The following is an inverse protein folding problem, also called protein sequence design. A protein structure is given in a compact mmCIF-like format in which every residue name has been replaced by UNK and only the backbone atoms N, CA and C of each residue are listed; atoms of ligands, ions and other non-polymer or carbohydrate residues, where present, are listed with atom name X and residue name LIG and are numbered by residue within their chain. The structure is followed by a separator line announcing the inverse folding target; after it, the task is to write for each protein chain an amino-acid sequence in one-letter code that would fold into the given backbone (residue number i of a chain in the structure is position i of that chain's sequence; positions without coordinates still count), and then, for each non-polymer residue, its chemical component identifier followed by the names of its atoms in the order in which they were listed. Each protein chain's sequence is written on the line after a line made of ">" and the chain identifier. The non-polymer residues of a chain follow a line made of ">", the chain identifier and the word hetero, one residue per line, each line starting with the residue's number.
data_IF_160423995804
#
_entry.id   IF_160423995804
#
_cell.length_a   1.000
_cell.length_b   1.000
_cell.length_c   1.000
_cell.angle_alpha   90.00
_cell.angle_beta   90.00
_cell.angle_gamma   90.00
#
_symmetry.space_group_name_H-M   'P 1'
#
loop_
_entity.id
_entity.type
_entity.pdbx_description
1 polymer ?
#
# COMPACT_ATOMS: atom_id res chain seq x y z
N UNK A 1 11.95 12.13 0.50
CA UNK A 1 12.17 11.79 -1.08
C UNK A 1 11.92 10.53 -1.50
N UNK A 2 11.26 11.34 -2.51
CA UNK A 2 10.33 10.14 -3.41
C UNK A 2 10.93 9.78 -4.37
N UNK A 3 10.89 8.36 -4.28
CA UNK A 3 11.58 7.10 -4.98
C UNK A 3 10.70 6.81 -6.28
N UNK A 4 10.60 7.18 -7.82
CA UNK A 4 10.07 6.91 -8.72
C UNK A 4 10.38 5.32 -9.29
N UNK A 5 9.34 4.61 -8.89
CA UNK A 5 9.10 3.59 -10.03
C UNK A 5 8.76 4.14 -11.14
N UNK A 6 9.31 3.41 -12.29
CA UNK A 6 9.06 3.07 -13.60
C UNK A 6 7.65 3.42 -14.29
N UNK A 7 6.67 3.23 -13.10
CA UNK A 7 5.32 3.13 -13.54
C UNK A 7 4.59 3.94 -13.30
N UNK A 8 4.70 5.24 -13.06
CA UNK A 8 3.72 6.42 -12.63
C UNK A 8 3.14 6.28 -10.90
N UNK A 9 3.71 5.73 -10.32
CA UNK A 9 3.27 5.72 -8.68
C UNK A 9 4.11 6.61 -8.23
N UNK A 10 4.03 7.46 -7.51
CA UNK A 10 4.90 8.42 -6.41
C UNK A 10 4.35 7.94 -5.44
N UNK A 11 5.32 7.32 -4.61
CA UNK A 11 5.30 6.15 -3.61
C UNK A 11 6.45 7.34 -2.43
N UNK A 12 5.61 7.70 -1.35
CA UNK A 12 6.45 8.13 -0.25
C UNK A 12 7.82 7.30 0.66
N UNK A 13 8.48 7.79 0.93
CA UNK A 13 9.87 6.36 1.54
C UNK A 13 9.35 6.31 2.60
N UNK A 14 8.53 6.01 3.25
CA UNK A 14 7.48 5.55 4.42
C UNK A 14 6.90 4.47 4.20
N UNK A 15 6.16 4.89 3.22
CA UNK A 15 5.25 3.08 2.19
C UNK A 15 6.18 2.32 1.53
N UNK A 16 7.51 2.55 0.69
CA UNK A 16 8.16 1.60 0.14
C UNK A 16 9.10 1.01 1.44
N UNK A 17 9.57 1.63 2.45
CA UNK A 17 10.28 1.04 3.71
C UNK A 17 9.41 -0.08 4.12
N UNK A 18 8.02 0.04 4.14
CA UNK A 18 7.44 -0.65 4.77
C UNK A 18 7.00 -1.94 3.55
N UNK A 19 6.60 -1.49 2.43
CA UNK A 19 6.50 -2.89 1.28
C UNK A 19 8.06 -3.62 1.01
N UNK A 20 9.22 -2.90 1.33
CA UNK A 20 10.44 -3.34 1.81
C UNK A 20 10.40 -4.84 2.26
N UNK A 21 9.91 -4.11 3.89
CA UNK A 21 9.85 -4.38 5.07
C UNK A 21 9.08 -5.84 5.00
N UNK A 22 8.12 -5.86 4.48
CA UNK A 22 6.93 -7.05 4.14
C UNK A 22 7.38 -8.06 2.77
N UNK A 23 7.86 -7.88 2.00
CA UNK A 23 8.04 -8.35 0.76
C UNK A 23 9.61 -9.16 0.40
N UNK A 24 10.71 -8.18 0.86
CA UNK A 24 11.87 -8.21 0.75
C UNK A 24 12.47 -9.70 1.37
N UNK A 25 13.01 -10.20 0.18
CA UNK A 25 13.92 -11.20 0.89
C UNK A 25 14.97 -10.80 1.68
N UNK A 26 15.91 -11.92 2.45
CA UNK A 26 17.08 -11.37 3.21
C UNK A 26 17.67 -11.25 2.19
N UNK A 27 17.95 -11.32 1.31
CA UNK A 27 18.84 -10.34 0.42
C UNK A 27 18.53 -9.02 -0.08
N UNK A 28 17.04 -8.22 0.51
CA UNK A 28 17.06 -7.19 0.06
C UNK A 28 16.10 -7.63 -1.16
N UNK A 29 15.91 -8.34 -1.86
CA UNK A 29 15.27 -8.41 -3.20
C UNK A 29 13.51 -8.85 -3.04
N UNK A 30 13.00 -8.10 -3.80
CA UNK A 30 11.72 -8.86 -4.09
C UNK A 30 11.45 -9.49 -5.31
N UNK A 31 11.03 -10.95 -5.07
CA UNK A 31 10.79 -11.55 -5.94
C UNK A 31 9.51 -11.54 -6.65
N UNK A 32 9.35 -11.95 -8.05
CA UNK A 32 8.68 -11.52 -8.94
C UNK A 32 7.16 -11.51 -8.30
N UNK A 33 6.66 -12.76 -7.72
CA UNK A 33 5.36 -12.74 -6.76
C UNK A 33 4.94 -11.49 -5.65
N UNK A 34 5.74 -11.78 -5.13
CA UNK A 34 6.34 -10.29 -3.87
C UNK A 34 5.71 -8.94 -4.26
N UNK A 35 6.43 -8.55 -5.72
CA UNK A 35 6.20 -7.20 -6.59
C UNK A 35 4.84 -7.42 -7.11
N UNK A 36 4.04 -8.36 -7.55
CA UNK A 36 2.45 -8.37 -8.13
C UNK A 36 1.79 -8.32 -6.74
N UNK A 37 2.07 -9.45 -6.22
CA UNK A 37 1.22 -9.19 -4.70
C UNK A 37 1.11 -7.43 -3.94
N UNK A 38 2.21 -6.73 -3.79
CA UNK A 38 2.30 -5.63 -3.26
C UNK A 38 1.82 -4.82 -4.20
N UNK A 39 1.62 -5.16 -5.83
CA UNK A 39 0.86 -3.85 -6.46
C UNK A 39 -0.52 -4.02 -6.77
N UNK A 40 -0.89 -4.91 -6.49
CA UNK A 40 -2.22 -5.62 -6.07
C UNK A 40 -2.92 -5.18 -4.77
N UNK A 41 -2.09 -5.44 -3.57
CA UNK A 41 -2.66 -4.82 -2.36
C UNK A 41 -2.61 -2.93 -2.34
N UNK A 42 -1.76 -2.41 -2.83
CA UNK A 42 -1.63 -1.18 -3.11
C UNK A 42 -2.49 -0.59 -3.65
N UNK A 43 -3.27 -0.79 -4.95
CA UNK A 43 -4.22 -0.69 -5.94
C UNK A 43 -5.80 -0.89 -5.61
N UNK A 44 -5.71 -2.35 -4.44
CA UNK A 44 -7.04 -2.73 -3.22
C UNK A 44 -7.18 -1.26 -2.44
N UNK A 45 -6.23 -0.68 -1.66
CA UNK A 45 -6.13 0.08 -0.59
C UNK A 45 -6.39 1.19 -1.29
N UNK A 46 -5.96 1.76 -2.56
CA UNK A 46 -6.04 3.25 -3.04
C UNK A 46 -7.85 3.07 -3.58
N UNK A 47 -8.14 2.10 -3.87
CA UNK A 47 -9.59 1.56 -4.27
C UNK A 47 -10.62 1.69 -3.13
N UNK A 48 -10.00 1.21 -2.59
CA UNK A 48 -11.06 1.06 -0.72
C UNK A 48 -11.29 2.57 -0.44
N UNK A 49 -9.89 3.16 -0.07
CA UNK A 49 -9.37 4.77 0.30
C UNK A 49 -10.79 5.53 -0.46
N UNK A 50 -10.58 5.12 -2.06
CA UNK A 50 -11.24 6.52 -2.45
C UNK A 50 -12.73 6.11 -2.49
N UNK A 51 -13.20 4.54 -2.15
CA UNK A 51 -14.23 4.74 -1.93
C UNK A 51 -15.08 5.25 -0.37
N UNK A 52 -14.14 5.08 0.31
CA UNK A 52 -14.81 5.31 2.06
C UNK A 52 -14.57 6.81 2.24
N UNK A 53 -13.32 7.90 1.41
CA UNK A 53 -13.56 9.19 1.34
C UNK A 53 -14.36 9.21 0.56
N UNK A 54 -15.49 9.66 1.11
CA UNK A 54 -16.91 9.90 0.33
C UNK A 54 -17.19 11.87 0.06
N UNK A 55 -16.33 12.34 1.30
CA UNK A 55 -15.97 13.61 1.24
C UNK A 55 -14.51 14.25 0.52
N UNK A 56 -13.79 13.26 -0.62
CA UNK A 56 -12.93 13.57 -0.82
C UNK A 56 -11.59 14.53 0.17
N UNK A 57 -11.97 14.22 1.27
CA UNK A 57 -10.75 15.17 2.41
C UNK A 57 -9.58 14.52 2.48
N UNK A 58 -9.35 13.83 1.83
CA UNK A 58 -7.83 12.89 2.17
C UNK A 58 -8.12 12.23 3.54
N UNK A 59 -9.00 12.31 4.05
CA UNK A 59 -8.57 11.32 5.42
C UNK A 59 -9.92 10.16 5.31
N UNK A 60 -9.88 9.50 6.00
CA UNK A 60 -11.08 7.99 6.39
C UNK A 60 -11.30 8.31 7.69
N UNK A 61 -12.48 8.15 8.37
CA UNK A 61 -12.46 7.05 9.44
C UNK A 61 -13.01 5.91 9.89
N UNK A 62 -12.61 5.09 10.49
CA UNK A 62 -12.76 3.92 10.41
C UNK A 62 -13.00 3.42 12.23
N UNK A 63 -14.25 2.32 12.60
CA UNK A 63 -14.39 2.05 13.69
C UNK A 63 -13.02 0.50 13.63
N UNK A 64 -12.67 -0.11 14.77
CA UNK A 64 -11.88 -0.71 14.98
C UNK A 64 -11.86 -2.11 14.11
N UNK A 65 -13.50 -2.32 14.06
CA UNK A 65 -13.41 -3.82 13.15
C UNK A 65 -13.27 -3.05 11.75
N UNK A 66 -14.06 -2.42 11.56
CA UNK A 66 -13.41 -2.25 9.71
C UNK A 66 -12.44 -2.01 9.72
N UNK A 67 -10.87 -1.41 10.66
CA UNK A 67 -9.49 -1.36 10.48
C UNK A 67 -9.04 -2.23 10.50
N UNK A 68 -9.43 -3.10 11.52
CA UNK A 68 -9.05 -4.53 11.75
C UNK A 68 -9.06 -5.60 10.15
N UNK A 69 -10.41 -5.00 9.45
CA UNK A 69 -10.95 -5.78 8.16
C UNK A 69 -9.69 -5.40 7.17
N UNK A 70 -9.43 -4.17 7.56
CA UNK A 70 -8.09 -3.27 6.21
C UNK A 70 -6.68 -3.54 6.77
N UNK A 71 -6.91 -4.14 7.77
CA UNK A 71 -5.00 -4.09 8.03
C UNK A 71 -4.73 -5.50 8.23
N UNK A 72 -5.48 -6.65 8.29
CA UNK A 72 -5.53 -7.91 8.34
C UNK A 72 -5.27 -8.81 6.85
N UNK A 73 -6.38 -8.14 5.92
CA UNK A 73 -6.59 -8.57 4.88
C UNK A 73 -5.42 -8.42 3.95
#
# INVERSE_FOLDING_TARGET
>A
MLVSFSSGFHINSAVLQVIVNRYASAQYAIDFHGFVDCLIRVEMLFKMFKTLDTKASGKIELDVSQWLCLAIN
#
